data_IF_746647193195
#
_entry.id   IF_746647193195
#
_cell.length_a   1.000
_cell.length_b   1.000
_cell.length_c   1.000
_cell.angle_alpha   90.00
_cell.angle_beta   90.00
_cell.angle_gamma   90.00
#
_symmetry.space_group_name_H-M   'P 1'
#
loop_
_entity.id
_entity.type
_entity.pdbx_description
1 polymer ?
#
# COMPACT_ATOMS: atom_id res chain seq x y z
N UNK A 1 -3.97 14.46 41.74
CA UNK A 1 -3.50 13.62 41.50
C UNK A 1 -4.03 12.39 40.84
N UNK A 2 -4.48 12.09 39.57
CA UNK A 2 -5.40 10.93 39.16
C UNK A 2 -4.35 10.05 39.16
N UNK A 3 -4.38 8.55 39.93
CA UNK A 3 -4.00 7.42 39.86
C UNK A 3 -3.90 7.06 38.70
N UNK A 4 -3.16 7.17 38.20
CA UNK A 4 -2.48 6.33 36.68
C UNK A 4 -2.77 4.80 36.65
N UNK A 5 -3.58 4.09 36.41
CA UNK A 5 -4.06 2.37 36.90
C UNK A 5 -2.85 2.09 35.49
N UNK A 6 -1.86 0.90 35.94
CA UNK A 6 -1.31 0.40 34.88
C UNK A 6 -2.18 -0.48 34.02
N UNK A 7 -2.56 -0.02 32.70
CA UNK A 7 -2.77 -0.41 31.92
C UNK A 7 -2.40 -1.16 31.62
N UNK A 8 -3.37 -2.46 31.78
CA UNK A 8 -2.74 -3.92 31.39
C UNK A 8 -3.34 -4.76 30.32
N UNK A 9 -2.68 -5.92 29.81
CA UNK A 9 -3.83 -6.06 28.60
C UNK A 9 -3.06 -7.98 28.68
N UNK A 10 -3.84 -8.73 28.23
CA UNK A 10 -3.53 -10.15 28.35
C UNK A 10 -2.39 -10.83 27.20
N UNK A 11 -1.43 -11.41 27.49
CA UNK A 11 -0.04 -11.20 26.56
C UNK A 11 -0.81 -11.93 25.43
N UNK A 12 -1.75 -13.17 25.17
CA UNK A 12 -2.27 -13.97 24.16
C UNK A 12 -2.95 -12.93 23.16
N UNK A 13 -3.69 -11.91 23.87
CA UNK A 13 -4.12 -10.61 22.76
C UNK A 13 -3.24 -9.98 22.45
N UNK A 14 -1.91 -9.41 23.35
CA UNK A 14 -1.19 -8.79 22.56
C UNK A 14 -0.41 -9.41 21.19
N UNK A 15 -0.15 -10.66 22.15
CA UNK A 15 0.73 -11.35 20.60
C UNK A 15 0.12 -11.87 19.45
N UNK A 16 -1.30 -11.83 19.33
CA UNK A 16 -2.26 -11.95 18.69
C UNK A 16 -2.41 -10.51 17.30
N UNK A 17 -2.83 -9.80 18.39
CA UNK A 17 -2.39 -8.56 17.38
C UNK A 17 -1.32 -8.03 16.78
N UNK A 18 0.02 -8.31 17.08
CA UNK A 18 1.54 -8.39 16.80
C UNK A 18 1.80 -9.08 15.40
N UNK A 19 1.23 -10.56 15.79
CA UNK A 19 1.46 -11.46 14.81
C UNK A 19 0.98 -11.55 13.60
N UNK A 20 -0.59 -11.40 13.85
CA UNK A 20 -1.70 -11.90 13.53
C UNK A 20 -2.42 -13.35 13.36
N UNK A 21 -1.69 -13.93 14.19
CA UNK A 21 -2.01 -15.46 14.29
C UNK A 21 -3.37 -15.79 15.56
N UNK A 22 -4.22 -16.80 14.93
CA UNK A 22 -5.31 -16.66 16.09
C UNK A 22 -4.39 -17.49 17.47
N UNK A 23 -5.35 -16.75 18.60
CA UNK A 23 -4.96 -17.40 19.80
C UNK A 23 -4.55 -18.90 20.15
N UNK A 24 -5.45 -19.76 19.82
CA UNK A 24 -4.84 -21.15 19.51
C UNK A 24 -3.66 -21.00 19.21
N UNK A 25 -3.21 -20.97 18.27
CA UNK A 25 -1.73 -20.89 17.74
C UNK A 25 -0.46 -19.90 18.42
N UNK A 26 -0.82 -18.84 19.11
CA UNK A 26 -0.53 -17.64 19.91
C UNK A 26 -0.20 -18.50 21.67
N UNK A 27 -0.94 -18.87 21.87
CA UNK A 27 -0.98 -19.96 23.56
C UNK A 27 0.02 -21.14 23.66
N UNK A 28 0.12 -21.59 22.18
CA UNK A 28 1.43 -23.08 21.94
C UNK A 28 2.44 -22.14 21.91
N UNK A 29 2.99 -21.13 20.74
CA UNK A 29 4.05 -20.31 20.80
C UNK A 29 4.17 -19.87 22.54
N UNK A 30 3.50 -19.68 23.39
CA UNK A 30 3.51 -18.98 24.82
C UNK A 30 4.25 -20.32 25.50
N UNK A 31 3.52 -20.66 25.29
CA UNK A 31 3.83 -22.46 26.34
C UNK A 31 5.04 -22.71 26.05
N UNK A 32 5.42 -22.87 24.56
CA UNK A 32 6.76 -23.42 24.14
C UNK A 32 7.96 -22.57 24.49
N UNK A 33 8.01 -21.17 25.31
CA UNK A 33 8.79 -20.29 25.17
C UNK A 33 9.09 -19.04 24.69
N UNK A 34 8.44 -19.24 23.41
CA UNK A 34 9.18 -18.53 22.42
C UNK A 34 8.68 -17.15 22.48
N UNK A 35 8.32 -16.23 23.51
CA UNK A 35 7.65 -15.04 23.86
C UNK A 35 8.69 -14.55 25.48
N UNK A 36 9.20 -13.75 24.94
CA UNK A 36 9.58 -12.75 26.46
C UNK A 36 8.87 -11.53 26.65
N UNK A 37 9.00 -11.08 27.87
CA UNK A 37 8.12 -9.65 27.80
C UNK A 37 9.01 -9.21 29.48
N UNK A 38 9.48 -8.30 28.80
CA UNK A 38 10.96 -7.47 29.72
C UNK A 38 11.87 -8.42 29.89
N UNK A 39 12.37 -9.05 28.97
CA UNK A 39 12.92 -9.87 29.19
C UNK A 39 13.37 -11.08 29.76
N UNK A 40 12.25 -11.64 30.26
CA UNK A 40 11.64 -12.51 30.95
C UNK A 40 10.90 -13.85 30.09
N UNK A 41 11.12 -15.21 29.82
CA UNK A 41 10.44 -15.91 29.42
C UNK A 41 9.17 -15.87 29.99
N UNK A 42 7.91 -15.64 29.19
CA UNK A 42 6.40 -16.19 29.90
C UNK A 42 5.69 -16.81 29.15
N UNK A 43 5.28 -18.25 29.86
CA UNK A 43 4.55 -19.55 29.53
C UNK A 43 2.86 -19.37 29.69
N UNK A 44 2.82 -18.27 30.38
CA UNK A 44 1.30 -18.05 30.54
C UNK A 44 0.74 -17.25 29.59
N UNK A 45 -0.28 -17.82 28.62
CA UNK A 45 -0.80 -16.91 27.92
C UNK A 45 -2.03 -16.22 28.46
N UNK A 46 -2.30 -16.57 29.49
CA UNK A 46 -3.63 -15.28 29.94
C UNK A 46 -2.63 -14.32 31.22
N UNK A 47 -1.84 -14.41 31.13
CA UNK A 47 -0.40 -13.21 31.78
C UNK A 47 -0.82 -11.89 31.25
N UNK A 48 -1.23 -11.09 32.42
CA UNK A 48 -1.30 -9.91 32.58
C UNK A 48 -0.40 -9.01 32.27
N UNK A 49 0.01 -7.96 31.28
CA UNK A 49 1.32 -7.80 31.04
C UNK A 49 1.13 -6.07 30.94
N UNK A 50 1.92 -5.25 31.42
CA UNK A 50 1.61 -3.90 30.77
C UNK A 50 1.92 -3.23 29.36
N UNK A 51 1.06 -2.23 29.28
CA UNK A 51 0.91 -1.80 27.89
C UNK A 51 2.47 -1.30 27.37
N UNK A 52 3.36 -0.90 28.60
CA UNK A 52 4.85 -0.68 28.08
C UNK A 52 5.94 -1.56 27.67
N UNK A 53 5.40 -2.96 28.50
CA UNK A 53 6.42 -3.80 28.39
C UNK A 53 6.60 -4.17 26.80
N UNK A 54 8.61 -4.52 27.04
CA UNK A 54 8.86 -4.83 25.86
C UNK A 54 8.15 -6.58 25.12
N UNK A 55 7.77 -6.56 24.03
CA UNK A 55 7.84 -7.98 23.77
C UNK A 55 8.92 -8.77 23.01
N UNK A 56 9.53 -9.56 22.95
CA UNK A 56 10.06 -9.95 22.24
C UNK A 56 9.86 -11.45 21.36
N UNK A 57 9.37 -12.04 20.42
CA UNK A 57 8.86 -12.97 19.78
C UNK A 57 9.42 -13.46 18.83
N UNK A 58 10.34 -14.91 18.97
CA UNK A 58 10.88 -16.00 18.57
C UNK A 58 10.79 -15.80 16.86
N UNK A 59 11.40 -16.00 15.56
CA UNK A 59 11.22 -16.02 14.77
C UNK A 59 10.54 -14.74 14.15
N UNK A 60 9.81 -14.01 14.73
CA UNK A 60 9.21 -12.23 14.50
C UNK A 60 9.74 -11.24 14.74
N UNK A 61 10.60 -10.73 15.94
CA UNK A 61 10.69 -9.45 16.46
C UNK A 61 12.31 -9.64 17.34
N UNK A 62 12.33 -10.79 17.27
CA UNK A 62 14.32 -11.37 17.13
C UNK A 62 15.00 -10.11 16.41
N UNK A 63 15.22 -8.77 17.39
CA UNK A 63 16.30 -8.17 17.01
C UNK A 63 17.20 -8.24 16.20
N UNK A 64 16.87 -7.81 14.65
CA UNK A 64 17.77 -7.52 13.97
C UNK A 64 18.56 -5.65 13.95
N UNK A 65 19.71 -5.85 14.37
CA UNK A 65 19.77 -4.22 15.04
C UNK A 65 19.59 -3.73 13.43
N UNK A 66 19.21 -2.76 13.32
CA UNK A 66 19.54 -1.24 11.82
C UNK A 66 21.01 -1.56 11.95
N UNK A 67 21.18 -0.37 10.59
CA UNK A 67 22.62 -0.01 10.27
C UNK A 67 23.41 0.94 11.19
N UNK A 68 22.74 1.41 12.10
CA UNK A 68 23.09 2.03 13.08
C UNK A 68 23.42 1.02 14.42
N UNK A 69 23.22 0.16 14.59
CA UNK A 69 23.20 -1.24 15.59
C UNK A 69 21.79 -0.56 16.46
N UNK A 70 20.66 -0.10 15.93
CA UNK A 70 20.40 -0.14 17.45
C UNK A 70 18.91 -0.79 17.35
N UNK A 71 17.86 -1.88 18.17
CA UNK A 71 17.07 -2.58 18.44
C UNK A 71 15.91 -1.60 18.23
N UNK A 72 15.20 -1.11 17.28
CA UNK A 72 13.44 -1.40 17.50
C UNK A 72 12.75 -2.05 18.52
N UNK A 73 12.40 -1.35 19.90
CA UNK A 73 11.93 -2.49 20.98
C UNK A 73 10.60 -2.17 20.57
N UNK A 74 9.97 -3.33 20.25
CA UNK A 74 8.05 -4.00 19.94
C UNK A 74 7.63 -3.71 21.75
N UNK A 75 6.72 -2.86 21.87
CA UNK A 75 5.98 -2.90 22.95
C UNK A 75 4.50 -3.60 23.31
N UNK A 76 4.41 -3.52 24.23
CA UNK A 76 2.75 -4.32 24.09
C UNK A 76 1.72 -3.12 23.74
N UNK A 77 1.87 -1.73 23.77
CA UNK A 77 1.17 -0.65 23.15
C UNK A 77 1.06 -0.88 21.56
N UNK A 78 2.29 -0.99 20.92
CA UNK A 78 1.96 -1.40 19.57
C UNK A 78 1.42 -2.01 18.96
N UNK A 79 1.14 -3.02 19.63
CA UNK A 79 -0.19 -4.01 18.96
C UNK A 79 -1.21 -3.52 18.85
N UNK A 80 -1.44 -2.48 19.47
CA UNK A 80 -2.72 -1.52 19.31
C UNK A 80 -2.99 -0.01 18.77
N UNK A 81 -1.42 -0.11 18.22
CA UNK A 81 -1.82 1.56 17.65
C UNK A 81 -2.06 1.44 16.00
N UNK A 82 -2.39 2.28 15.45
CA UNK A 82 -2.80 2.43 13.99
C UNK A 82 -1.80 2.74 13.10
N UNK A 83 -1.57 1.96 11.81
CA UNK A 83 -0.22 2.24 11.58
C UNK A 83 -0.96 3.13 10.41
N UNK A 84 -0.25 4.31 9.78
CA UNK A 84 -0.85 4.70 8.75
C UNK A 84 0.91 5.37 7.68
N UNK A 85 0.77 4.83 6.81
CA UNK A 85 2.24 4.46 5.30
C UNK A 85 1.72 5.61 4.47
N UNK A 86 1.98 6.48 4.27
CA UNK A 86 2.56 7.13 2.53
C UNK A 86 3.14 6.10 1.62
N UNK A 87 3.03 5.23 1.10
CA UNK A 87 3.80 4.40 -0.05
C UNK A 87 4.19 5.11 -1.25
N UNK A 88 5.43 5.29 -2.04
CA UNK A 88 5.06 5.85 -3.45
C UNK A 88 5.06 4.35 -4.26
N UNK A 89 3.51 3.97 -5.20
CA UNK A 89 3.21 2.97 -5.13
C UNK A 89 4.06 2.87 -6.76
N UNK A 90 4.42 1.70 -7.25
CA UNK A 90 4.68 1.48 -8.32
C UNK A 90 3.61 1.31 -9.42
N UNK A 91 4.15 0.78 -10.73
CA UNK A 91 3.51 0.39 -11.45
C UNK A 91 3.23 -1.50 -11.30
N UNK A 92 2.40 -1.92 -12.17
CA UNK A 92 1.97 -3.63 -12.04
C UNK A 92 1.95 -3.67 -10.53
N UNK A 93 1.42 -3.18 -9.56
CA UNK A 93 0.83 -3.29 -8.90
C UNK A 93 -1.11 -3.15 -8.45
N UNK A 94 -1.59 -3.96 -7.82
CA UNK A 94 -2.88 -3.39 -7.33
C UNK A 94 -3.65 -2.95 -6.00
N UNK A 95 -4.14 -2.16 -5.79
CA UNK A 95 -5.24 -1.94 -5.00
C UNK A 95 -6.38 -2.53 -4.40
N UNK A 96 -6.19 -4.34 -4.29
CA UNK A 96 -6.85 -5.13 -4.12
C UNK A 96 -6.20 -5.64 -2.77
N UNK A 97 -6.98 -6.24 -1.96
CA UNK A 97 -6.52 -7.30 -0.53
C UNK A 97 -6.26 -8.72 -0.99
N UNK A 98 -6.92 -9.05 -2.57
CA UNK A 98 -6.38 -10.31 -3.03
C UNK A 98 -6.63 -10.01 -4.36
N UNK A 99 -5.52 -10.71 -5.58
CA UNK A 99 -5.38 -10.55 -6.93
C UNK A 99 -4.89 -12.04 -7.41
N UNK A 100 -5.35 -12.74 -7.88
CA UNK A 100 -4.73 -14.05 -8.63
C UNK A 100 -3.57 -13.76 -9.94
N UNK A 101 -3.44 -12.47 -10.58
CA UNK A 101 -3.06 -12.23 -11.27
C UNK A 101 -1.47 -11.07 -10.99
N UNK A 102 -1.90 -10.06 -10.57
CA UNK A 102 -1.45 -8.94 -10.09
C UNK A 102 -0.41 -9.02 -8.61
N UNK A 103 -0.10 -8.35 -8.39
CA UNK A 103 1.12 -8.28 -7.35
C UNK A 103 -0.11 -7.03 -6.57
N UNK A 104 -0.15 -7.33 -5.42
CA UNK A 104 -0.95 -6.38 -4.72
C UNK A 104 0.01 -5.54 -3.56
N UNK A 105 -0.58 -4.59 -3.72
CA UNK A 105 0.73 -2.93 -2.63
C UNK A 105 0.75 -3.17 -1.65
N UNK A 106 0.09 -4.39 -0.55
CA UNK A 106 0.61 -4.54 0.41
C UNK A 106 1.19 -5.62 0.74
N UNK A 107 1.33 -6.32 -0.60
CA UNK A 107 2.65 -7.52 -0.26
C UNK A 107 4.47 -6.41 -0.59
N UNK A 108 4.20 -5.12 -0.45
CA UNK A 108 5.59 -3.93 -0.95
C UNK A 108 6.06 -3.97 0.81
N UNK A 109 5.04 -4.22 1.76
CA UNK A 109 5.11 -3.86 3.46
C UNK A 109 5.85 -5.11 4.11
N UNK A 110 6.72 -6.01 3.50
CA UNK A 110 7.15 -6.99 3.97
C UNK A 110 7.35 -7.09 5.55
N UNK A 111 8.28 -5.73 5.67
CA UNK A 111 9.02 -6.24 7.27
C UNK A 111 8.32 -5.27 8.13
N UNK A 112 6.74 -4.95 7.38
CA UNK A 112 5.35 -4.72 8.83
C UNK A 112 4.76 -6.44 8.90
N UNK A 113 3.95 -6.57 10.41
CA UNK A 113 3.30 -6.75 11.08
C UNK A 113 2.07 -6.84 10.47
N UNK A 114 1.52 -8.39 10.67
CA UNK A 114 -0.27 -8.50 10.35
C UNK A 114 -0.37 -7.37 8.83
N UNK A 115 0.25 -7.86 7.80
CA UNK A 115 0.06 -7.19 6.39
C UNK A 115 -1.39 -7.37 5.88
N UNK A 116 -2.30 -8.22 6.69
CA UNK A 116 -3.84 -8.87 6.05
C UNK A 116 -4.78 -7.71 6.57
N UNK A 117 -4.04 -6.46 7.84
CA UNK A 117 -5.18 -5.74 8.30
C UNK A 117 -4.09 -4.72 7.62
N UNK A 118 -3.43 -4.77 6.87
CA UNK A 118 -3.47 -3.42 6.42
C UNK A 118 -3.92 -3.21 4.43
N UNK A 119 -4.87 -1.96 4.39
CA UNK A 119 -5.68 -1.55 3.05
C UNK A 119 -5.59 -0.56 3.06
N UNK A 120 -5.53 -0.48 1.44
CA UNK A 120 -5.20 0.84 1.04
C UNK A 120 -6.57 2.03 0.73
N UNK A 121 -5.95 3.09 1.35
CA UNK A 121 -7.09 4.00 1.60
C UNK A 121 -7.47 4.81 0.17
N UNK A 122 -7.95 4.59 -0.74
CA UNK A 122 -8.66 4.59 -1.81
C UNK A 122 -7.84 3.70 -3.05
N UNK A 123 -7.98 3.92 -4.20
CA UNK A 123 -7.07 3.19 -5.09
C UNK A 123 -6.28 4.07 -6.46
N UNK A 124 -5.09 3.09 -6.89
CA UNK A 124 -5.00 3.93 -8.28
C UNK A 124 -4.93 2.61 -9.30
N UNK A 125 -5.23 2.38 -10.01
CA UNK A 125 -4.73 1.98 -11.28
C UNK A 125 -3.31 1.33 -11.14
N UNK A 126 -3.79 -0.12 -11.75
CA UNK A 126 -2.43 -0.38 -12.00
C UNK A 126 -1.34 0.11 -12.78
N UNK A 127 -1.69 0.92 -13.51
CA UNK A 127 -0.66 2.04 -14.58
C UNK A 127 -0.49 3.16 -13.77
N UNK A 128 -1.02 3.82 -12.79
CA UNK A 128 -1.00 5.07 -12.17
C UNK A 128 0.18 4.37 -10.72
N UNK A 129 0.89 5.52 -10.71
CA UNK A 129 1.95 5.61 -9.96
C UNK A 129 1.90 7.02 -8.76
N UNK A 130 2.51 6.90 -7.84
CA UNK A 130 3.27 7.73 -6.81
C UNK A 130 1.72 7.52 -5.27
N UNK A 131 1.66 8.54 -4.60
CA UNK A 131 0.86 8.72 -2.94
C UNK A 131 -0.01 7.94 -2.73
N UNK A 132 0.02 6.78 -2.18
CA UNK A 132 -1.03 5.79 -1.74
C UNK A 132 -1.08 5.73 -0.22
N UNK A 133 -2.18 6.29 0.58
CA UNK A 133 -2.20 6.08 1.93
C UNK A 133 -2.48 4.27 2.18
N UNK A 134 -1.93 3.44 2.77
CA UNK A 134 -2.47 2.57 3.32
C UNK A 134 -2.07 2.40 4.72
N UNK A 135 -3.43 2.05 5.28
CA UNK A 135 -3.67 1.62 6.81
C UNK A 135 -4.27 0.56 7.15
N UNK A 136 -4.15 0.05 8.30
CA UNK A 136 -5.44 -0.10 9.32
C UNK A 136 -5.98 0.49 9.90
N UNK A 137 -6.66 1.59 10.01
CA UNK A 137 -7.36 2.34 10.73
C UNK A 137 -8.32 2.41 9.30
N UNK A 138 -9.45 1.98 9.85
CA UNK A 138 -11.03 1.60 9.07
C UNK A 138 -11.25 2.91 9.23
N UNK A 139 -11.63 3.65 10.13
CA UNK A 139 -11.90 5.42 10.14
C UNK A 139 -11.33 6.02 9.47
N UNK A 140 -10.32 6.13 9.54
CA UNK A 140 -9.20 7.03 8.25
C UNK A 140 -9.43 6.81 7.33
N UNK A 141 -9.50 5.53 6.75
CA UNK A 141 -9.74 4.62 5.81
C UNK A 141 -10.90 5.63 4.68
N UNK A 142 -11.91 5.07 5.67
CA UNK A 142 -13.73 6.05 5.26
C UNK A 142 -13.01 7.16 5.10
N UNK A 143 -12.72 8.00 5.84
CA UNK A 143 -12.98 9.84 6.04
C UNK A 143 -11.72 10.51 4.45
N UNK A 144 -10.87 9.75 4.22
CA UNK A 144 -9.72 9.61 2.85
C UNK A 144 -10.68 9.62 1.85
N UNK A 145 -11.59 8.37 1.68
CA UNK A 145 -12.44 7.49 0.78
C UNK A 145 -13.60 8.30 0.57
N UNK A 146 -13.81 9.20 1.57
CA UNK A 146 -15.49 9.28 1.63
C UNK A 146 -15.52 10.66 0.81
N UNK A 147 -16.51 10.86 -0.18
CA UNK A 147 -16.94 12.02 -1.04
C UNK A 147 -17.41 12.66 -0.30
N UNK A 148 -18.23 12.88 0.48
CA UNK A 148 -18.49 14.11 1.26
C UNK A 148 -17.54 14.77 2.36
N UNK A 149 -16.16 13.96 2.53
CA UNK A 149 -14.80 15.04 2.78
C UNK A 149 -14.67 15.54 2.20
N UNK A 150 -14.46 15.43 0.97
CA UNK A 150 -14.29 16.04 -0.15
C UNK A 150 -12.40 16.15 -0.46
N UNK A 151 -11.76 15.25 0.11
CA UNK A 151 -10.31 14.96 0.24
C UNK A 151 -10.15 15.31 -0.95
N UNK A 152 -8.92 16.75 -1.50
CA UNK A 152 -7.65 17.16 -2.27
C UNK A 152 -7.58 15.82 -2.55
N UNK A 153 -7.24 15.79 -4.70
CA UNK A 153 -5.80 14.29 -4.92
C UNK A 153 -5.18 15.73 -5.74
N UNK A 154 -3.92 15.71 -6.39
CA UNK A 154 -3.68 15.85 -7.10
C UNK A 154 -2.77 15.31 -7.79
N UNK A 155 -3.03 15.20 -9.26
CA UNK A 155 -2.73 14.24 -10.14
C UNK A 155 -1.43 15.02 -11.22
N UNK A 156 -0.03 14.69 -11.68
CA UNK A 156 0.51 15.14 -12.34
C UNK A 156 0.19 14.13 -13.76
N UNK A 157 0.04 14.23 -15.22
CA UNK A 157 -0.34 13.98 -16.01
C UNK A 157 0.61 13.89 -17.72
N UNK A 158 1.10 13.29 -17.72
CA UNK A 158 1.95 13.47 -19.18
C UNK A 158 0.84 12.67 -20.55
N UNK A 159 0.62 13.79 -21.32
CA UNK A 159 -0.43 13.51 -22.30
C UNK A 159 0.38 13.30 -23.79
N UNK A 160 -0.24 12.73 -24.79
CA UNK A 160 0.03 12.43 -26.28
C UNK A 160 0.19 13.55 -26.68
N UNK A 161 -0.37 14.71 -26.77
CA UNK A 161 -0.29 16.35 -27.22
C UNK A 161 -0.75 17.43 -26.40
N UNK A 162 -0.51 18.72 -26.55
CA UNK A 162 -0.79 19.53 -26.11
C UNK A 162 -2.26 19.65 -25.57
N UNK A 163 -2.71 19.94 -24.21
CA UNK A 163 -3.97 20.32 -24.04
C UNK A 163 -4.85 21.75 -24.63
N UNK A 164 -5.59 21.60 -25.03
CA UNK A 164 -6.14 23.21 -25.39
C UNK A 164 -6.71 23.96 -23.97
N UNK A 165 -6.45 25.85 -24.18
CA UNK A 165 -6.56 25.91 -23.20
C UNK A 165 -7.82 26.07 -22.58
N UNK A 166 -8.51 25.68 -23.56
CA UNK A 166 -10.55 25.62 -23.38
C UNK A 166 -10.99 24.46 -22.23
N UNK A 167 -9.86 23.82 -22.11
CA UNK A 167 -10.20 22.44 -21.33
C UNK A 167 -9.89 22.85 -19.79
N UNK A 168 -9.36 24.06 -19.77
CA UNK A 168 -9.22 25.05 -18.66
C UNK A 168 -10.76 24.86 -17.55
N UNK A 169 -11.55 26.01 -18.49
CA UNK A 169 -12.52 26.29 -18.45
C UNK A 169 -13.42 24.66 -18.06
N UNK A 170 -13.66 23.71 -19.23
CA UNK A 170 -14.05 22.23 -19.26
C UNK A 170 -14.09 21.79 -17.96
N UNK A 171 -13.19 21.54 -16.97
CA UNK A 171 -12.46 21.10 -16.39
C UNK A 171 -13.09 21.82 -15.19
N UNK A 172 -13.11 23.29 -14.88
CA UNK A 172 -13.69 24.06 -13.72
C UNK A 172 -15.09 23.67 -13.86
N UNK A 173 -15.75 23.25 -15.08
CA UNK A 173 -17.12 23.19 -14.67
C UNK A 173 -18.01 22.31 -14.55
N UNK A 174 -16.79 20.95 -14.61
CA UNK A 174 -17.36 19.75 -14.48
C UNK A 174 -17.60 19.02 -16.09
N UNK A 175 -17.15 18.03 -16.32
CA UNK A 175 -16.89 17.54 -17.77
C UNK A 175 -18.01 16.35 -17.45
N UNK A 176 -18.82 15.67 -18.81
CA UNK A 176 -19.61 14.91 -18.62
C UNK A 176 -18.99 14.08 -19.76
N UNK A 177 -18.22 12.63 -19.36
CA UNK A 177 -17.96 11.90 -20.14
C UNK A 177 -19.01 10.97 -20.59
N UNK A 178 -18.99 10.44 -22.12
CA UNK A 178 -20.38 9.88 -22.71
C UNK A 178 -21.01 8.78 -22.26
N UNK A 179 -20.35 7.99 -21.70
CA UNK A 179 -20.26 6.74 -21.26
C UNK A 179 -20.98 7.09 -19.45
N UNK A 180 -20.95 7.95 -19.03
CA UNK A 180 -20.99 8.43 -17.50
C UNK A 180 -22.28 8.91 -17.10
N UNK A 181 -23.20 8.34 -16.33
CA UNK A 181 -24.37 8.50 -16.23
C UNK A 181 -24.59 10.33 -15.89
N UNK A 182 -23.51 10.59 -14.67
CA UNK A 182 -22.91 11.65 -13.70
C UNK A 182 -22.01 12.45 -14.57
N UNK A 183 -22.90 13.78 -14.47
CA UNK A 183 -21.17 14.87 -14.85
C UNK A 183 -20.19 14.49 -13.85
N UNK A 184 -18.68 14.63 -14.18
CA UNK A 184 -17.81 14.87 -13.09
C UNK A 184 -18.07 15.90 -11.86
N UNK A 185 -17.64 16.15 -10.71
CA UNK A 185 -17.37 17.10 -10.33
C UNK A 185 -16.43 18.55 -10.73
N UNK A 186 -16.31 19.97 -10.10
CA UNK A 186 -15.59 20.71 -10.75
C UNK A 186 -13.78 20.14 -10.62
N UNK A 187 -13.05 20.06 -11.05
CA UNK A 187 -11.59 19.96 -10.80
C UNK A 187 -10.94 20.80 -11.70
N UNK A 188 -9.67 21.01 -10.71
CA UNK A 188 -8.54 22.61 -11.79
C UNK A 188 -7.53 21.64 -12.41
N UNK A 189 -7.62 22.42 -13.49
CA UNK A 189 -6.37 21.61 -14.84
C UNK A 189 -5.36 23.08 -14.70
N UNK A 190 -4.23 22.54 -14.39
CA UNK A 190 -3.48 22.84 -14.57
C UNK A 190 -2.49 22.93 -15.58
N UNK A 191 -1.93 23.69 -17.15
CA UNK A 191 -0.62 23.01 -17.77
C UNK A 191 0.20 23.78 -17.40
N UNK A 192 1.00 22.57 -17.28
CA UNK A 192 2.98 22.72 -17.05
C UNK A 192 3.43 23.60 -18.20
N UNK A 193 4.62 24.05 -17.82
CA UNK A 193 5.53 24.23 -19.10
C UNK A 193 6.89 23.93 -18.33
N UNK A 194 7.15 22.59 -19.09
CA UNK A 194 8.53 22.24 -19.16
C UNK A 194 9.82 22.35 -20.07
N UNK A 195 9.25 23.64 -20.98
CA UNK A 195 10.37 23.74 -21.57
C UNK A 195 11.95 24.04 -21.11
N UNK A 196 11.67 24.54 -19.41
CA UNK A 196 13.35 24.59 -19.09
C UNK A 196 13.38 23.29 -18.07
N UNK A 197 12.71 22.36 -18.45
CA UNK A 197 13.18 20.91 -17.89
C UNK A 197 13.61 19.96 -18.91
N UNK A 198 14.12 18.49 -18.09
CA UNK A 198 14.97 17.24 -18.79
C UNK A 198 13.54 17.18 -19.93
N UNK A 199 12.66 17.35 -19.49
CA UNK A 199 11.33 16.97 -20.43
C UNK A 199 10.86 17.77 -21.38
N UNK A 200 11.81 18.49 -22.29
CA UNK A 200 11.23 19.39 -22.69
C UNK A 200 10.39 19.13 -23.80
N UNK A 201 9.41 19.45 -24.52
CA UNK A 201 8.65 18.77 -25.96
C UNK A 201 7.68 17.73 -25.30
N UNK A 202 7.83 17.29 -23.40
CA UNK A 202 6.78 16.47 -23.37
C UNK A 202 5.65 17.46 -22.60
N UNK A 203 4.25 16.72 -23.03
CA UNK A 203 2.89 17.52 -22.62
C UNK A 203 2.78 17.33 -21.45
N UNK A 204 2.70 17.95 -20.50
CA UNK A 204 2.28 17.73 -18.63
C UNK A 204 1.08 18.82 -18.31
N UNK A 205 0.50 18.32 -17.43
CA UNK A 205 -0.68 18.87 -16.62
C UNK A 205 -0.74 18.57 -15.45
N UNK A 206 -1.51 19.44 -14.56
CA UNK A 206 -1.64 19.06 -13.56
C UNK A 206 -3.30 18.71 -13.08
N UNK A 207 -3.63 18.21 -12.54
CA UNK A 207 -4.86 17.49 -12.14
C UNK A 207 -5.57 17.89 -10.37
N UNK A 208 -6.57 18.97 -10.01
CA UNK A 208 -6.39 18.48 -8.52
C UNK A 208 -8.05 18.40 -8.52
N UNK A 209 -8.63 17.46 -8.16
CA UNK A 209 -10.34 16.77 -7.79
C UNK A 209 -10.29 16.46 -6.49
N UNK A 210 -11.78 15.98 -5.84
CA UNK A 210 -12.00 16.04 -4.47
C UNK A 210 -12.59 14.97 -4.74
N UNK A 211 -13.34 14.05 -5.77
CA UNK A 211 -13.58 13.00 -6.29
C UNK A 211 -12.67 11.83 -6.19
N UNK A 212 -12.72 10.80 -6.78
CA UNK A 212 -12.23 9.51 -7.20
C UNK A 212 -13.04 8.82 -7.98
N UNK A 213 -13.37 8.62 -9.10
CA UNK A 213 -14.41 7.67 -10.04
C UNK A 213 -13.80 6.90 -10.54
N UNK A 214 -14.09 5.97 -10.80
CA UNK A 214 -13.20 5.25 -12.05
C UNK A 214 -12.66 5.60 -13.41
N UNK A 215 -11.36 5.40 -13.56
CA UNK A 215 -10.33 6.06 -14.45
C UNK A 215 -10.40 7.85 -14.72
N UNK A 216 -10.82 8.58 -13.72
CA UNK A 216 -11.33 9.86 -13.61
C UNK A 216 -10.47 10.70 -14.33
N UNK A 217 -9.32 11.17 -14.37
CA UNK A 217 -8.49 11.79 -14.36
C UNK A 217 -8.32 11.42 -16.48
N UNK A 218 -7.99 10.07 -16.55
CA UNK A 218 -8.11 9.44 -17.52
C UNK A 218 -9.49 9.90 -18.83
N UNK A 219 -10.57 9.67 -18.48
CA UNK A 219 -11.59 10.37 -18.71
C UNK A 219 -12.16 11.43 -18.81
N UNK A 220 -11.35 12.28 -18.00
CA UNK A 220 -11.49 14.01 -18.30
C UNK A 220 -10.66 14.17 -19.27
N UNK A 221 -9.24 13.88 -19.43
CA UNK A 221 -8.73 14.04 -20.38
C UNK A 221 -9.37 13.82 -21.81
N UNK A 222 -9.31 12.49 -22.05
CA UNK A 222 -10.12 11.59 -23.21
C UNK A 222 -11.39 12.64 -23.63
N UNK A 223 -11.93 13.31 -22.69
CA UNK A 223 -13.39 14.12 -23.33
C UNK A 223 -12.97 15.54 -24.27
N UNK A 224 -11.44 15.77 -24.00
CA UNK A 224 -10.80 17.01 -23.95
C UNK A 224 -9.86 16.47 -25.37
N UNK A 225 -9.84 15.52 -26.00
CA UNK A 225 -9.08 14.54 -26.79
C UNK A 225 -7.67 14.36 -26.73
N UNK A 226 -7.26 14.59 -25.41
CA UNK A 226 -5.86 13.83 -25.25
C UNK A 226 -5.67 12.14 -24.05
N UNK A 227 -4.54 11.63 -24.72
CA UNK A 227 -4.56 10.73 -24.13
C UNK A 227 -3.37 10.26 -23.01
N UNK A 228 -3.61 10.32 -22.06
CA UNK A 228 -3.35 9.88 -20.63
C UNK A 228 -1.96 8.77 -20.92
N UNK A 229 -0.79 9.14 -20.94
CA UNK A 229 0.72 8.43 -21.39
C UNK A 229 1.33 7.76 -19.65
N UNK A 230 1.57 8.97 -19.21
CA UNK A 230 1.56 8.54 -17.71
C UNK A 230 0.88 9.40 -16.80
N UNK A 231 0.56 8.44 -15.77
CA UNK A 231 -0.08 9.17 -14.41
C UNK A 231 0.76 9.01 -13.06
N UNK A 232 0.44 9.64 -12.19
CA UNK A 232 1.50 10.17 -11.07
C UNK A 232 0.34 11.06 -9.84
N UNK A 233 -0.12 10.38 -8.91
CA UNK A 233 -0.94 11.57 -7.49
C UNK A 233 0.20 11.66 -6.97
N UNK A 234 0.74 13.15 -6.49
CA UNK A 234 1.69 13.34 -6.33
C UNK A 234 1.01 14.27 -5.23
N UNK A 235 -0.10 14.15 -4.32
CA UNK A 235 -0.61 14.86 -3.52
C UNK A 235 -1.74 14.17 -2.74
N UNK A 236 -2.25 14.18 -1.70
CA UNK A 236 -3.96 14.26 -1.03
C UNK A 236 -3.37 15.68 -0.03
N UNK A 237 -4.62 15.66 0.12
CA UNK A 237 -4.90 17.16 0.93
C UNK A 237 -3.96 18.12 0.29
N UNK A 238 -2.94 18.42 1.69
CA UNK A 238 -1.35 18.97 1.61
C UNK A 238 -0.67 18.18 1.72
N UNK A 239 -0.64 16.90 1.93
CA UNK A 239 0.69 15.72 2.06
C UNK A 239 0.94 15.64 0.59
N UNK A 240 2.11 16.10 0.25
CA UNK A 240 2.87 15.47 -1.10
C UNK A 240 3.76 14.54 -0.61
N UNK A 241 4.28 13.72 -1.91
CA UNK A 241 5.28 12.60 -2.04
C UNK A 241 6.22 13.06 -1.74
N UNK A 242 7.25 12.58 -0.94
CA UNK A 242 8.39 12.79 -0.84
C UNK A 242 9.51 12.73 -1.59
N UNK A 243 10.40 13.68 -2.49
CA UNK A 243 10.93 13.89 -3.21
C UNK A 243 12.51 12.35 -2.97
N UNK A 244 12.57 11.98 -1.95
CA UNK A 244 13.72 10.96 -1.70
C UNK A 244 13.10 9.27 -1.72
N UNK A 245 11.66 9.07 -1.74
CA UNK A 245 11.13 7.88 -1.81
C UNK A 245 10.52 7.54 -2.72
N UNK A 246 11.45 6.52 -3.32
CA UNK A 246 11.38 5.74 -4.52
C UNK A 246 10.51 4.89 -4.59
N UNK A 247 10.02 4.87 -5.83
CA UNK A 247 8.60 3.59 -6.27
C UNK A 247 9.23 2.15 -5.27
N UNK A 248 7.95 2.05 -4.91
CA UNK A 248 8.19 0.71 -4.10
C UNK A 248 8.05 0.68 -2.77
N UNK A 249 8.78 2.06 -2.12
CA UNK A 249 9.25 2.32 -1.32
C UNK A 249 7.90 3.23 -0.25
N UNK A 250 7.77 2.65 0.79
CA UNK A 250 6.60 3.63 2.18
C UNK A 250 7.78 4.36 3.52
N UNK A 251 7.01 4.78 3.56
CA UNK A 251 6.94 5.60 5.02
C UNK A 251 6.63 5.69 5.71
N UNK A 252 6.08 5.44 7.40
CA UNK A 252 4.82 5.93 8.46
C UNK A 252 4.99 7.29 8.84
N UNK A 253 3.74 7.87 8.31
CA UNK A 253 2.90 8.92 8.85
C UNK A 253 2.86 9.10 10.59
N UNK A 254 3.44 10.05 10.75
CA UNK A 254 3.19 10.73 12.29
C UNK A 254 1.71 11.80 12.14
N UNK A 255 1.23 11.82 13.39
CA UNK A 255 0.07 12.63 13.72
C UNK A 255 0.12 14.05 12.57
N UNK A 256 1.08 14.80 12.75
CA UNK A 256 1.14 15.94 12.30
C UNK A 256 1.32 15.52 10.77
N UNK A 257 1.87 14.94 10.30
CA UNK A 257 1.76 14.11 8.52
C UNK A 257 0.27 13.61 8.30
N UNK A 258 -0.29 13.19 8.94
CA UNK A 258 -1.70 12.17 9.25
C UNK A 258 -2.78 13.47 8.98
N UNK A 259 -2.89 14.37 9.85
CA UNK A 259 -3.46 15.90 9.75
C UNK A 259 -3.88 16.45 8.43
N UNK A 260 -1.92 16.25 7.79
CA UNK A 260 -2.16 17.33 6.08
C UNK A 260 -2.93 16.23 4.99
N UNK A 261 -3.64 15.30 5.17
CA UNK A 261 -4.51 14.41 4.15
C UNK A 261 -5.39 15.06 4.42
N UNK A 262 -6.63 16.09 5.79
CA UNK A 262 -7.35 16.80 5.53
C UNK A 262 -7.04 18.00 4.88
N UNK A 263 -6.11 18.70 4.69
CA UNK A 263 -5.87 19.89 4.64
C UNK A 263 -6.35 20.57 3.25
N UNK A 264 -7.00 21.71 3.45
CA UNK A 264 -7.50 22.10 1.58
C UNK A 264 -6.02 22.87 1.50
N UNK A 265 -5.62 22.18 0.35
CA UNK A 265 -4.18 23.01 -0.41
C UNK A 265 -4.34 23.23 -1.32
N UNK A 266 -4.21 24.47 -2.06
CA UNK A 266 -3.75 24.64 -3.89
C UNK A 266 -2.19 25.03 -4.10
N UNK A 267 -2.02 24.41 -4.90
CA UNK A 267 -0.85 24.57 -5.15
C UNK A 267 -0.28 25.62 -6.52
N UNK A 268 0.48 26.28 -6.64
CA UNK A 268 1.03 26.84 -7.35
C UNK A 268 1.57 26.43 -8.88
N UNK A 269 1.66 27.45 -9.80
CA UNK A 269 2.31 26.52 -10.99
C UNK A 269 3.38 26.15 -10.82
N UNK A 270 4.45 26.68 -9.71
CA UNK A 270 6.25 26.64 -9.52
C UNK A 270 6.27 25.78 -8.35
N UNK A 271 5.49 25.22 -7.53
CA UNK A 271 5.27 23.77 -6.42
C UNK A 271 4.87 22.79 -7.64
N UNK A 272 3.99 23.10 -8.84
CA UNK A 272 3.29 21.51 -9.20
C UNK A 272 4.50 21.40 -10.23
N UNK A 273 5.57 22.32 -10.70
CA UNK A 273 6.60 22.06 -11.39
C UNK A 273 7.42 21.44 -10.76
N UNK A 274 7.76 21.95 -9.74
CA UNK A 274 8.88 21.24 -8.48
C UNK A 274 8.92 19.99 -8.12
N UNK A 275 7.14 19.52 -7.89
CA UNK A 275 6.34 17.96 -7.60
C UNK A 275 6.85 17.17 -9.55
N UNK A 276 6.67 17.55 -10.22
CA UNK A 276 7.18 16.90 -11.82
C UNK A 276 9.13 16.72 -11.60
N UNK A 277 9.55 17.57 -11.08
CA UNK A 277 11.09 17.53 -11.29
C UNK A 277 11.35 16.65 -9.90
N UNK A 278 10.52 16.51 -8.89
CA UNK A 278 11.01 15.34 -8.08
C UNK A 278 10.72 13.97 -8.18
N UNK A 279 9.22 13.97 -9.44
CA UNK A 279 8.89 12.86 -9.56
C UNK A 279 9.91 12.39 -10.40
N UNK A 280 10.33 13.32 -11.09
CA UNK A 280 11.11 12.70 -12.67
C UNK A 280 12.53 11.97 -12.09
N UNK A 281 13.02 12.44 -11.30
CA UNK A 281 13.99 12.17 -10.72
C UNK A 281 14.11 10.65 -9.55
N UNK A 282 13.08 10.89 -8.75
CA UNK A 282 12.52 9.30 -8.34
C UNK A 282 12.54 8.01 -9.43
N UNK A 283 11.56 8.79 -10.28
CA UNK A 283 11.40 7.43 -11.74
C UNK A 283 12.60 7.25 -12.24
N UNK A 284 13.81 8.29 -12.34
CA UNK A 284 15.13 7.77 -13.03
C UNK A 284 15.94 6.86 -12.08
N UNK A 285 15.68 7.39 -10.37
CA UNK A 285 16.50 6.45 -9.59
C UNK A 285 15.77 5.19 -9.44
N UNK A 286 14.58 5.28 -9.56
CA UNK A 286 13.58 3.54 -9.75
C UNK A 286 14.24 2.52 -10.83
N UNK A 287 14.62 3.27 -11.95
CA UNK A 287 14.55 2.72 -13.42
C UNK A 287 16.30 2.03 -12.77
N UNK A 288 17.27 2.35 -11.80
CA UNK A 288 18.32 1.10 -11.56
C UNK A 288 17.74 0.21 -10.94
N UNK A 289 16.74 0.13 -9.83
CA UNK A 289 16.19 -1.05 -9.07
C UNK A 289 14.76 -1.96 -10.09
N UNK A 290 14.44 -1.37 -10.72
CA UNK A 290 13.29 -2.19 -11.72
C UNK A 290 13.91 -2.23 -12.99
N UNK A 291 14.75 -2.75 -13.03
CA UNK A 291 14.90 -3.14 -14.64
C UNK A 291 13.78 -3.26 -15.98
N UNK A 292 14.14 -2.21 -16.91
CA UNK A 292 13.16 -1.85 -18.13
C UNK A 292 12.88 -3.10 -18.65
N UNK A 293 13.60 -4.04 -18.76
CA UNK A 293 13.13 -5.26 -19.52
C UNK A 293 12.31 -6.26 -19.11
N UNK A 294 11.58 -6.34 -17.98
CA UNK A 294 10.52 -7.27 -17.08
C UNK A 294 9.22 -6.10 -17.28
N UNK A 295 9.30 -4.54 -18.35
CA UNK A 295 7.97 -4.15 -18.31
C UNK A 295 7.83 -3.85 -19.90
N UNK A 296 7.92 -4.83 -20.44
CA UNK A 296 7.35 -5.36 -22.12
C UNK A 296 5.46 -5.04 -21.68
N UNK A 297 4.90 -3.86 -21.99
CA UNK A 297 3.40 -3.78 -21.70
C UNK A 297 3.22 -5.04 -23.28
N UNK A 298 2.82 -6.27 -22.88
CA UNK A 298 2.03 -7.29 -23.84
C UNK A 298 1.08 -6.37 -24.60
N UNK A 299 0.23 -6.28 -25.61
CA UNK A 299 -1.46 -5.59 -25.72
C UNK A 299 -2.04 -6.79 -26.23
N UNK A 300 -1.42 -7.87 -25.79
CA UNK A 300 -2.02 -9.40 -26.00
C UNK A 300 -2.20 -9.79 -24.97
N UNK A 301 -3.19 -9.95 -24.13
CA UNK A 301 -3.44 -10.58 -22.78
C UNK A 301 -3.13 -11.97 -22.46
N UNK A 302 -1.37 -12.20 -22.09
CA UNK A 302 -1.32 -13.29 -21.24
C UNK A 302 -0.26 -12.91 -20.24
N UNK A 303 -0.53 -13.67 -18.73
CA UNK A 303 0.05 -13.17 -17.93
C UNK A 303 1.46 -14.04 -18.11
N UNK A 304 2.33 -14.55 -17.97
CA UNK A 304 3.58 -15.07 -17.80
C UNK A 304 3.72 -15.12 -16.14
N UNK A 305 3.44 -16.51 -15.95
CA UNK A 305 3.78 -16.38 -14.00
C UNK A 305 5.53 -16.49 -14.08
N UNK A 306 6.26 -15.24 -13.64
CA UNK A 306 7.79 -15.47 -12.83
C UNK A 306 7.66 -14.79 -11.73
N UNK A 307 7.14 -15.77 -10.99
CA UNK A 307 7.09 -15.32 -9.68
C UNK A 307 8.51 -16.29 -9.07
N UNK A 308 9.76 -16.85 -9.73
CA UNK A 308 11.04 -17.36 -9.58
C UNK A 308 11.93 -16.81 -10.00
N UNK A 309 12.03 -15.05 -9.79
CA UNK A 309 13.30 -14.41 -10.14
C UNK A 309 13.55 -13.33 -9.29
N UNK A 310 12.58 -13.33 -7.86
CA UNK A 310 12.86 -12.27 -7.04
C UNK A 310 13.59 -13.36 -6.05
N UNK A 311 13.62 -14.82 -6.12
CA UNK A 311 14.69 -15.44 -5.21
C UNK A 311 16.00 -15.41 -5.59
N UNK A 312 16.13 -15.27 -6.59
CA UNK A 312 17.89 -15.40 -6.79
C UNK A 312 19.04 -14.34 -6.32
N UNK A 313 18.15 -13.12 -5.96
CA UNK A 313 19.25 -11.82 -5.98
C UNK A 313 19.58 -11.79 -4.73
N UNK A 314 18.80 -12.54 -3.62
CA UNK A 314 18.90 -12.20 -2.10
C UNK A 314 20.16 -13.32 -1.87
N UNK A 315 20.53 -14.41 -2.31
CA UNK A 315 21.31 -15.36 -1.61
C UNK A 315 22.69 -15.85 -2.49
N UNK A 316 23.50 -14.90 -3.03
CA UNK A 316 24.94 -14.63 -3.43
C UNK A 316 26.22 -14.16 -2.88
N UNK A 317 25.46 -14.05 -1.31
CA UNK A 317 26.71 -13.17 -0.50
C UNK A 317 26.88 -14.23 0.89
N UNK A 318 26.98 -15.46 1.02
CA UNK A 318 27.29 -16.12 1.78
C UNK A 318 27.21 -17.87 1.40
N UNK A 319 28.46 -18.25 0.44
CA UNK A 319 28.77 -18.99 0.46
C UNK A 319 30.07 -19.24 0.60
N UNK A 320 30.98 -19.60 2.05
CA UNK A 320 32.02 -20.49 1.86
C UNK A 320 32.35 -20.15 3.53
N UNK A 321 32.35 -21.65 4.01
CA UNK A 321 32.95 -22.66 4.62
C UNK A 321 31.78 -23.85 5.20
N UNK A 322 32.12 -24.93 5.47
CA UNK A 322 31.98 -26.05 5.75
C UNK A 322 31.52 -27.53 4.83
N UNK A 323 32.17 -27.92 4.32
CA UNK A 323 31.64 -29.08 4.01
C UNK A 323 31.70 -30.45 5.32
N UNK A 324 31.29 -31.14 6.04
CA UNK A 324 31.50 -32.28 6.29
C UNK A 324 30.07 -33.45 6.82
N UNK A 325 30.83 -34.27 5.61
CA UNK A 325 30.25 -35.93 5.40
C UNK A 325 29.45 -36.00 6.89
N UNK A 326 27.79 -36.81 6.79
CA UNK A 326 27.48 -38.44 7.18
C UNK A 326 25.87 -38.43 6.47
N UNK A 327 26.43 -39.67 6.28
CA UNK A 327 25.49 -40.54 5.71
C UNK A 327 24.64 -41.50 6.02
N UNK A 328 23.58 -41.42 4.95
CA UNK A 328 22.62 -42.59 5.42
C UNK A 328 21.23 -42.34 6.71
N UNK A 329 19.79 -42.90 5.73
CA UNK A 329 19.43 -43.92 5.52
C UNK A 329 17.77 -43.44 4.78
N UNK A 330 17.41 -44.27 4.14
CA UNK A 330 16.22 -44.40 3.53
C UNK A 330 14.95 -45.38 4.63
N UNK A 331 13.99 -44.79 4.94
CA UNK A 331 12.98 -45.64 4.75
C UNK A 331 11.96 -45.39 4.96
N UNK A 332 10.90 -46.35 3.92
CA UNK A 332 9.25 -45.61 3.72
C UNK A 332 8.34 -46.00 4.26
N UNK A 333 7.38 -45.44 4.63
CA UNK A 333 6.12 -45.90 4.85
C UNK A 333 4.71 -44.67 4.11
N UNK A 334 4.31 -45.44 3.49
CA UNK A 334 2.80 -44.72 3.50
C UNK A 334 1.96 -44.92 4.28
N UNK A 335 1.36 -43.99 4.53
CA UNK A 335 -0.15 -44.05 5.00
C UNK A 335 -1.00 -43.07 4.66
N UNK A 336 -2.19 -43.80 3.81
CA UNK A 336 -3.18 -43.03 2.79
C UNK A 336 -4.16 -43.08 3.90
N UNK A 337 -5.08 -41.80 4.51
CA UNK A 337 -6.34 -41.36 5.21
C UNK A 337 -7.48 -41.13 4.21
N UNK A 338 -7.83 -41.66 3.64
CA UNK A 338 -9.22 -40.90 3.15
C UNK A 338 -10.39 -40.33 4.29
N UNK A 339 -10.43 -39.16 4.30
CA UNK A 339 -11.88 -38.84 5.01
C UNK A 339 -12.39 -37.57 4.42
N UNK A 340 -13.54 -38.15 3.66
CA UNK A 340 -14.81 -37.21 3.82
C UNK A 340 -15.68 -36.98 4.38
N UNK A 341 -15.15 -35.22 4.71
CA UNK A 341 -16.17 -34.92 5.13
C UNK A 341 -17.08 -33.86 4.52
N UNK A 342 -18.25 -33.74 4.26
CA UNK A 342 -19.13 -32.67 3.66
C UNK A 342 -19.45 -31.51 4.43
N UNK A 343 -19.31 -30.58 4.43
CA UNK A 343 -19.73 -29.69 4.78
C UNK A 343 -20.78 -28.86 4.27
N UNK A 344 -21.97 -28.98 4.38
CA UNK A 344 -23.01 -27.67 3.99
C UNK A 344 -23.37 -26.45 4.12
N UNK A 345 -23.10 -25.77 2.84
CA UNK A 345 -23.19 -24.33 2.98
C UNK A 345 -24.70 -23.67 3.24
N UNK A 346 -24.67 -22.69 4.37
CA UNK A 346 -25.89 -22.18 4.40
C UNK A 346 -25.57 -20.93 3.62
N UNK A 347 -26.60 -21.03 2.85
CA UNK A 347 -26.90 -19.92 2.25
C UNK A 347 -27.49 -18.45 2.87
N UNK A 348 -26.35 -17.27 2.96
CA UNK A 348 -26.98 -15.95 3.15
C UNK A 348 -27.05 -15.77 1.75
N UNK A 349 -28.55 -15.05 2.34
CA UNK A 349 -29.19 -13.88 0.81
C UNK A 349 -28.21 -12.40 0.57
N UNK A 350 -27.56 -12.83 -0.73
CA UNK A 350 -27.21 -11.50 -1.23
C UNK A 350 -27.90 -10.83 -2.46
N UNK A 351 -28.62 -9.75 -1.71
CA UNK A 351 -29.09 -8.91 -2.56
C UNK A 351 -28.80 -7.78 -2.88
N UNK A 352 -27.06 -7.81 -3.52
CA UNK A 352 -26.25 -6.62 -3.91
C UNK A 352 -25.78 -6.85 -5.21
N UNK A 353 -26.82 -7.16 -6.06
CA UNK A 353 -26.23 -7.36 -7.83
C UNK A 353 -26.78 -6.40 -8.40
N UNK A 354 -26.71 -5.98 -9.19
CA UNK A 354 -27.47 -4.77 -10.52
C UNK A 354 -28.33 -5.57 -11.65
N UNK A 355 -29.15 -4.89 -12.04
CA UNK A 355 -29.82 -5.71 -13.65
C UNK A 355 -28.96 -6.94 -14.24
N UNK A 356 -27.60 -6.23 -14.36
CA UNK A 356 -27.40 -7.26 -15.20
C UNK A 356 -25.87 -8.21 -14.55
N UNK A 357 -26.49 -8.27 -12.98
CA UNK A 357 -25.53 -9.26 -12.45
C UNK A 357 -24.28 -9.04 -11.70
N UNK A 358 -23.64 -7.60 -11.64
CA UNK A 358 -22.61 -7.32 -11.17
C UNK A 358 -22.85 -6.88 -9.88
N UNK A 359 -21.60 -6.79 -8.70
CA UNK A 359 -21.83 -6.18 -7.18
C UNK A 359 -21.94 -4.53 -7.33
N UNK A 360 -22.05 -4.10 -6.78
CA UNK A 360 -22.45 -2.79 -6.69
C UNK A 360 -21.51 -2.35 -5.32
N UNK A 361 -20.76 -1.65 -5.64
CA UNK A 361 -19.43 -1.00 -5.67
C UNK A 361 -19.56 0.02 -5.10
N UNK A 362 -19.76 0.72 -3.83
CA UNK A 362 -20.15 1.96 -3.03
C UNK A 362 -18.66 2.56 -3.33
#
# INVERSE_FOLDING_TARGET
>A
MAKAGKEVQRLDKVVSHLTGMSRSNVSKLIKNGDVTVDDEVITDSAAKICVHSVIVIAGFNDALPDDDGDVELVRASDAFKKRVFLLNKPYNYVCADRDKNHAIVTSLFRNELNLEKLHSAGRLDIDTTGLLIVTDDGDLNHEITSPKKEVSKVYLARLDKAVPESAIKAFASGIKHPEEKKRYQAATLTLLDTSDLDCAGEHWAAVQLTEGRYHEVKRLFEVVGCEVQDLVRVAVGSLTLPSELNLGDYVALDVEEQKKLFEKSKFSVEELVNLLKEYKSSLERSKVIFQPDSFKFNKQGAAASDTDALSSAAISSTKDAHQTHLDTKEDEDAEVFDDDEVFEDEAGDFDDLDENGDLRIY
#
